data_IF_867678923272
#
_entry.id   IF_867678923272
#
_cell.length_a   1.000
_cell.length_b   1.000
_cell.length_c   1.000
_cell.angle_alpha   90.00
_cell.angle_beta   90.00
_cell.angle_gamma   90.00
#
_symmetry.space_group_name_H-M   'P 1'
#
loop_
_entity.id
_entity.type
_entity.pdbx_description
1 polymer ?
#
# COMPACT_ATOMS: atom_id res chain seq x y z
N UNK A 1 -37.99 25.87 -29.53
CA UNK A 1 -38.56 27.12 -28.70
C UNK A 1 -37.97 26.56 -27.63
N UNK A 2 -37.02 26.98 -27.25
CA UNK A 2 -36.87 27.69 -25.62
C UNK A 2 -35.05 27.58 -25.24
N UNK A 3 -35.05 28.23 -25.59
CA UNK A 3 -33.22 29.08 -24.80
C UNK A 3 -33.03 28.49 -23.74
N UNK A 4 -32.05 27.84 -23.40
CA UNK A 4 -31.44 27.63 -21.76
C UNK A 4 -29.67 28.91 -22.01
N UNK A 5 -30.17 29.62 -20.86
CA UNK A 5 -28.90 30.24 -21.25
C UNK A 5 -28.57 29.63 -20.21
N UNK A 6 -26.64 29.46 -20.27
CA UNK A 6 -25.50 29.07 -19.56
C UNK A 6 -24.86 30.27 -18.99
N UNK A 7 -25.41 30.62 -17.82
CA UNK A 7 -24.50 31.43 -16.99
C UNK A 7 -23.15 30.74 -16.40
N UNK A 8 -22.07 31.00 -16.98
CA UNK A 8 -20.86 30.72 -16.75
C UNK A 8 -20.32 31.59 -15.97
N UNK A 9 -20.16 31.09 -14.26
CA UNK A 9 -19.82 32.06 -13.48
C UNK A 9 -18.04 32.06 -13.10
N UNK A 10 -17.52 33.34 -13.82
CA UNK A 10 -16.02 33.13 -14.15
C UNK A 10 -15.91 33.54 -12.58
N UNK A 11 -15.49 32.58 -11.62
CA UNK A 11 -14.56 32.72 -10.88
C UNK A 11 -13.37 33.46 -11.07
N UNK A 12 -13.20 35.11 -11.29
CA UNK A 12 -11.72 35.44 -11.24
C UNK A 12 -11.28 35.21 -9.47
N UNK A 13 -10.12 34.72 -9.38
CA UNK A 13 -8.96 34.65 -8.29
C UNK A 13 -8.70 35.60 -8.82
N UNK A 14 -8.86 36.99 -7.94
CA UNK A 14 -7.65 37.75 -7.37
C UNK A 14 -6.78 37.33 -6.93
N UNK A 15 -5.62 37.00 -7.40
CA UNK A 15 -4.15 36.97 -6.53
C UNK A 15 -3.88 38.48 -6.59
N UNK A 16 -4.01 38.56 -5.25
CA UNK A 16 -3.94 40.04 -4.16
C UNK A 16 -2.50 39.65 -3.97
N UNK A 17 -1.81 39.95 -4.90
CA UNK A 17 -0.15 40.29 -4.82
C UNK A 17 0.43 41.50 -4.07
N UNK A 18 0.05 41.10 -2.71
CA UNK A 18 0.67 42.30 -1.94
C UNK A 18 2.09 42.17 -1.99
N UNK A 19 2.60 43.07 -2.44
CA UNK A 19 3.84 43.89 -2.21
C UNK A 19 4.20 43.69 -1.11
N UNK A 20 4.89 42.82 -0.73
CA UNK A 20 5.55 43.23 0.68
C UNK A 20 6.88 44.39 0.55
N UNK A 21 6.82 45.29 1.15
CA UNK A 21 6.87 46.69 1.29
C UNK A 21 7.88 45.88 2.44
N UNK A 22 9.46 46.24 2.44
CA UNK A 22 10.60 46.09 3.02
C UNK A 22 10.93 47.22 4.49
N UNK A 23 9.41 46.64 4.74
CA UNK A 23 9.36 47.64 6.77
C UNK A 23 10.06 46.15 7.49
N UNK A 24 10.88 46.52 8.28
CA UNK A 24 11.08 45.84 9.24
C UNK A 24 10.88 45.36 10.37
N UNK A 25 10.24 44.29 9.89
CA UNK A 25 9.42 43.11 10.64
C UNK A 25 9.41 42.83 12.07
N UNK A 26 9.12 43.78 12.90
CA UNK A 26 9.84 43.31 14.78
C UNK A 26 9.83 42.24 14.73
N UNK A 27 10.52 41.53 15.29
CA UNK A 27 11.15 40.58 15.61
C UNK A 27 10.09 39.79 15.94
N UNK A 28 8.88 40.32 16.45
CA UNK A 28 8.01 39.47 17.41
C UNK A 28 6.83 39.03 16.33
N UNK A 29 6.53 39.53 15.56
CA UNK A 29 6.01 39.34 14.49
C UNK A 29 6.37 37.79 13.34
N UNK A 30 7.90 38.14 13.08
CA UNK A 30 8.57 37.22 12.61
C UNK A 30 8.55 35.85 13.14
N UNK A 31 8.68 35.70 14.54
CA UNK A 31 8.74 34.92 15.65
C UNK A 31 7.06 34.13 15.67
N UNK A 32 6.39 34.90 15.70
CA UNK A 32 4.89 34.39 15.86
C UNK A 32 4.51 33.43 14.56
N UNK A 33 5.24 34.11 13.22
CA UNK A 33 4.80 33.46 12.05
C UNK A 33 5.57 31.57 11.87
N UNK A 34 7.09 32.10 12.32
CA UNK A 34 7.76 30.80 12.83
C UNK A 34 7.00 30.07 13.66
N UNK A 35 6.59 30.15 14.85
CA UNK A 35 5.61 29.97 15.88
C UNK A 35 4.26 28.83 15.01
N UNK A 36 3.94 29.62 14.39
CA UNK A 36 2.53 29.25 13.30
C UNK A 36 3.12 28.03 12.56
N UNK A 37 4.26 28.73 11.88
CA UNK A 37 4.46 27.50 10.54
C UNK A 37 4.74 26.04 10.99
N UNK A 38 5.63 26.03 12.64
CA UNK A 38 6.06 25.32 12.68
C UNK A 38 4.58 24.45 13.84
N UNK A 39 3.96 24.96 14.29
CA UNK A 39 2.78 24.86 15.16
C UNK A 39 2.07 23.92 13.60
N UNK A 40 1.61 24.41 12.56
CA UNK A 40 1.05 24.11 11.24
C UNK A 40 1.67 22.49 10.76
N UNK A 41 2.66 22.80 10.53
CA UNK A 41 3.60 21.67 10.21
C UNK A 41 3.32 20.27 10.96
N UNK A 42 3.72 20.45 12.36
CA UNK A 42 3.48 19.45 13.00
C UNK A 42 2.13 18.74 12.87
N UNK A 43 1.39 19.50 13.02
CA UNK A 43 0.09 19.65 13.47
C UNK A 43 -0.60 18.47 11.69
N UNK A 44 -0.22 19.07 11.01
CA UNK A 44 -0.47 18.54 9.50
C UNK A 44 -0.11 16.96 9.57
N UNK A 45 1.33 17.23 9.91
CA UNK A 45 2.06 15.69 9.79
C UNK A 45 0.83 14.58 10.70
N UNK A 46 0.52 15.20 11.91
CA UNK A 46 -0.27 14.53 12.77
C UNK A 46 -1.22 13.58 12.08
N UNK A 47 -2.20 14.74 11.67
CA UNK A 47 -3.71 14.72 10.93
C UNK A 47 -3.16 13.41 9.60
N UNK A 48 -2.27 13.99 9.50
CA UNK A 48 -2.33 12.75 8.01
C UNK A 48 -1.96 10.99 8.32
N UNK A 49 -1.03 10.96 9.85
CA UNK A 49 -0.89 9.88 10.16
C UNK A 49 -1.95 9.09 10.70
N UNK A 50 -2.98 10.18 11.45
CA UNK A 50 -3.94 9.44 11.96
C UNK A 50 -5.13 9.02 10.96
N UNK A 51 -4.82 9.74 9.76
CA UNK A 51 -6.13 9.25 8.53
C UNK A 51 -5.57 8.48 8.02
N UNK A 52 -4.53 7.96 7.81
CA UNK A 52 -3.26 6.64 7.35
C UNK A 52 -3.43 5.61 7.94
N UNK A 53 -3.68 5.73 9.00
CA UNK A 53 -4.05 5.38 10.53
C UNK A 53 -5.12 4.30 10.27
N UNK A 54 -6.18 4.81 9.63
CA UNK A 54 -7.87 4.82 9.70
C UNK A 54 -8.38 3.84 8.41
N UNK A 55 -7.20 3.49 7.87
CA UNK A 55 -7.24 2.42 6.75
C UNK A 55 -6.44 1.42 7.00
N UNK A 56 -6.31 0.28 7.58
CA UNK A 56 -5.84 -0.52 8.47
C UNK A 56 -5.37 -2.05 7.34
N UNK A 57 -6.29 -1.79 6.11
CA UNK A 57 -6.83 -3.03 5.27
C UNK A 57 -5.13 -3.17 4.61
N UNK A 58 -4.61 -2.61 4.19
CA UNK A 58 -3.39 -2.45 3.68
C UNK A 58 -2.61 -3.19 4.24
N UNK A 59 -1.96 -3.26 5.40
CA UNK A 59 -1.43 -3.90 6.28
C UNK A 59 -1.96 -4.82 7.03
N UNK A 60 -3.33 -5.22 6.67
CA UNK A 60 -4.05 -6.38 7.68
C UNK A 60 -3.85 -7.59 6.43
N UNK A 61 -3.90 -7.08 4.94
CA UNK A 61 -3.61 -7.81 3.93
C UNK A 61 -2.24 -8.31 4.12
N UNK A 62 -0.86 -7.67 4.17
CA UNK A 62 0.06 -7.99 4.10
C UNK A 62 0.59 -8.84 5.24
N UNK A 63 0.17 -8.25 6.31
CA UNK A 63 0.33 -9.31 7.70
C UNK A 63 -0.33 -11.30 7.43
N UNK A 64 -1.46 -10.81 6.93
CA UNK A 64 -1.96 -12.30 6.58
C UNK A 64 -1.53 -13.18 5.70
N UNK A 65 -1.01 -12.59 4.70
CA UNK A 65 0.10 -13.33 3.38
C UNK A 65 1.14 -13.23 4.22
N UNK A 66 1.82 -12.85 5.19
CA UNK A 66 3.11 -12.79 6.19
C UNK A 66 2.76 -13.81 6.89
N UNK A 67 1.82 -14.07 7.87
CA UNK A 67 1.58 -15.54 8.93
C UNK A 67 1.09 -17.04 7.51
N UNK A 68 0.40 -16.65 6.23
CA UNK A 68 0.24 -17.74 5.91
C UNK A 68 1.62 -18.20 5.10
N UNK A 69 2.97 -17.34 4.67
CA UNK A 69 3.97 -18.07 3.80
C UNK A 69 4.99 -18.38 5.49
N UNK A 70 4.45 -17.69 6.60
CA UNK A 70 5.39 -18.23 7.56
C UNK A 70 5.37 -19.80 7.95
N UNK A 71 3.76 -19.75 7.88
CA UNK A 71 3.37 -21.55 8.38
C UNK A 71 4.24 -22.46 7.27
N UNK A 72 3.89 -21.57 6.04
CA UNK A 72 4.75 -22.85 4.89
C UNK A 72 6.28 -23.36 5.22
N UNK A 73 6.42 -21.77 5.94
CA UNK A 73 8.50 -21.81 5.85
C UNK A 73 8.96 -22.80 7.15
N UNK A 74 7.75 -22.48 8.36
CA UNK A 74 8.08 -23.05 9.02
C UNK A 74 7.81 -24.62 9.26
N UNK A 75 6.67 -25.20 8.47
CA UNK A 75 6.53 -26.49 8.40
C UNK A 75 8.03 -27.19 7.39
N UNK A 76 8.54 -26.37 6.24
CA UNK A 76 9.86 -26.91 5.39
C UNK A 76 10.92 -27.11 6.92
N UNK A 77 10.96 -25.69 7.81
CA UNK A 77 12.27 -25.44 8.89
C UNK A 77 11.96 -27.02 9.66
N UNK A 78 10.88 -27.42 10.44
CA UNK A 78 10.42 -28.92 11.20
C UNK A 78 10.23 -29.77 10.80
N UNK A 79 10.81 -29.88 8.64
CA UNK A 79 10.42 -31.25 7.92
C UNK A 79 8.83 -31.91 8.21
N UNK A 80 7.81 -30.80 8.73
CA UNK A 80 6.94 -31.77 8.92
C UNK A 80 5.85 -30.96 7.60
N UNK A 81 5.72 -31.49 6.45
CA UNK A 81 4.89 -31.15 5.48
C UNK A 81 3.82 -31.81 5.33
N UNK A 82 2.73 -31.59 6.26
CA UNK A 82 1.60 -31.94 5.49
C UNK A 82 0.77 -31.55 4.52
N UNK A 83 0.28 -32.43 3.75
CA UNK A 83 -0.16 -31.83 2.43
C UNK A 83 -1.53 -31.09 2.94
N UNK A 84 -2.51 -31.55 3.60
CA UNK A 84 -3.70 -30.82 3.60
C UNK A 84 -3.23 -29.47 4.42
N UNK A 85 -2.55 -29.23 5.48
CA UNK A 85 -1.94 -27.98 5.86
C UNK A 85 -1.73 -27.31 4.77
N UNK A 86 -0.54 -27.55 4.07
CA UNK A 86 0.18 -27.08 2.70
C UNK A 86 -1.38 -26.05 1.78
N UNK A 87 -1.28 -27.13 1.50
CA UNK A 87 -3.04 -27.03 0.72
C UNK A 87 -3.92 -25.99 1.05
N UNK A 88 -4.19 -25.53 2.09
CA UNK A 88 -4.95 -24.45 3.03
C UNK A 88 -4.11 -23.76 2.85
N UNK A 89 -2.71 -23.15 3.41
CA UNK A 89 -2.41 -22.32 3.08
C UNK A 89 -2.13 -21.14 2.40
N UNK A 90 -1.82 -22.04 0.78
CA UNK A 90 -1.47 -21.84 -0.23
C UNK A 90 -2.73 -21.20 -0.86
N UNK A 91 -4.21 -21.82 -0.69
CA UNK A 91 -5.41 -21.07 -0.97
C UNK A 91 -5.55 -19.99 -0.32
N UNK A 92 -5.17 -20.22 0.93
CA UNK A 92 -5.49 -18.56 1.85
C UNK A 92 -4.79 -17.57 1.02
N UNK A 93 -3.19 -18.20 1.06
CA UNK A 93 -2.57 -16.92 0.18
C UNK A 93 -2.94 -16.17 -1.11
N UNK A 94 -2.79 -17.02 -1.98
CA UNK A 94 -3.80 -16.92 -3.39
C UNK A 94 -5.19 -16.18 -3.52
N UNK A 95 -6.17 -16.29 -2.44
CA UNK A 95 -7.26 -15.79 -2.17
C UNK A 95 -7.29 -14.42 -1.63
N UNK A 96 -5.84 -13.90 -0.51
CA UNK A 96 -6.08 -12.90 -0.30
C UNK A 96 -5.08 -11.95 -1.27
N UNK A 97 -4.23 -12.58 -2.35
CA UNK A 97 -3.37 -12.07 -2.50
C UNK A 97 -4.57 -11.18 -4.21
N UNK A 98 -5.61 -11.57 -4.18
CA UNK A 98 -6.35 -10.96 -5.12
C UNK A 98 -6.73 -9.48 -4.24
N UNK A 99 -6.60 -9.22 -3.17
CA UNK A 99 -6.88 -8.17 -2.37
C UNK A 99 -6.08 -7.18 -2.35
N UNK A 100 -4.85 -7.26 -2.74
CA UNK A 100 -3.59 -6.34 -2.73
C UNK A 100 -3.98 -4.91 -4.00
N UNK A 101 -4.28 -5.42 -5.13
CA UNK A 101 -4.25 -4.13 -6.18
C UNK A 101 -5.12 -3.03 -5.50
N UNK A 102 -6.80 -3.90 -5.08
CA UNK A 102 -7.69 -3.01 -4.70
C UNK A 102 -7.52 -2.53 -3.59
N UNK A 103 -7.18 -3.10 -2.46
CA UNK A 103 -6.77 -2.43 -1.20
C UNK A 103 -5.63 -1.50 -1.37
N UNK A 104 -4.47 -1.08 -1.96
CA UNK A 104 -3.52 -0.24 -1.83
C UNK A 104 -3.90 0.50 -2.57
N UNK A 105 -4.81 0.68 -3.74
CA UNK A 105 -4.96 1.56 -4.75
C UNK A 105 -3.87 2.26 -5.49
N UNK A 106 -2.90 1.46 -6.04
CA UNK A 106 -1.81 1.88 -6.21
C UNK A 106 -1.41 2.09 -7.67
N UNK A 107 -1.96 2.89 -8.36
CA UNK A 107 -2.61 3.26 -10.22
C UNK A 107 -1.22 3.24 -11.06
N UNK A 108 -0.36 2.12 -10.73
CA UNK A 108 1.12 2.17 -11.28
C UNK A 108 0.91 0.48 -12.36
N UNK A 109 1.30 0.61 -13.44
CA UNK A 109 1.18 -1.03 -14.05
C UNK A 109 2.11 -1.51 -13.24
N UNK A 110 3.53 -1.12 -13.22
CA UNK A 110 4.46 -2.01 -12.23
C UNK A 110 3.86 -2.56 -10.90
N UNK A 111 3.49 -2.13 -10.36
CA UNK A 111 2.40 -2.30 -9.46
C UNK A 111 1.54 -3.61 -9.49
N UNK A 112 0.48 -3.50 -10.24
CA UNK A 112 -0.31 -4.08 -10.70
C UNK A 112 0.16 -5.86 -11.29
N UNK A 113 1.13 -5.34 -12.38
CA UNK A 113 2.19 -6.12 -12.87
C UNK A 113 2.86 -7.27 -12.26
N UNK A 114 3.47 -6.45 -10.68
CA UNK A 114 4.12 -7.41 -9.60
C UNK A 114 2.71 -8.09 -8.71
N UNK A 115 1.82 -7.44 -8.50
CA UNK A 115 0.73 -8.60 -8.06
C UNK A 115 -0.22 -9.49 -8.83
N UNK A 116 0.01 -9.49 -10.19
CA UNK A 116 -0.21 -10.42 -11.09
C UNK A 116 0.51 -11.20 -11.23
N UNK A 117 1.82 -11.37 -11.06
CA UNK A 117 2.73 -11.96 -11.06
C UNK A 117 2.91 -13.28 -10.14
N UNK A 118 2.51 -12.46 -8.94
CA UNK A 118 2.39 -13.46 -7.58
C UNK A 118 1.04 -14.12 -7.62
N UNK A 119 0.06 -13.43 -8.38
CA UNK A 119 -1.12 -14.30 -8.43
C UNK A 119 -1.12 -15.31 -9.46
N UNK A 120 -0.15 -15.26 -10.13
CA UNK A 120 0.37 -16.79 -11.42
C UNK A 120 0.85 -17.70 -10.55
N UNK A 121 2.26 -17.43 -9.58
CA UNK A 121 3.07 -18.04 -8.65
C UNK A 121 1.86 -18.82 -7.77
N UNK A 122 1.00 -18.20 -6.98
CA UNK A 122 0.17 -19.01 -6.28
C UNK A 122 -0.59 -19.81 -6.78
N UNK A 123 -1.28 -19.40 -7.89
CA UNK A 123 -1.94 -20.13 -9.19
C UNK A 123 -1.35 -21.86 -9.20
N UNK A 124 -0.22 -21.65 -9.49
CA UNK A 124 0.56 -23.33 -9.66
C UNK A 124 1.01 -23.15 -9.20
N UNK A 125 1.18 -22.88 -7.47
CA UNK A 125 1.59 -23.59 -6.31
C UNK A 125 0.49 -24.37 -5.91
N UNK A 126 -0.96 -23.73 -5.79
CA UNK A 126 -2.08 -24.45 -5.45
C UNK A 126 -2.29 -25.60 -6.19
N UNK A 127 -2.72 -25.57 -7.72
CA UNK A 127 -2.86 -26.31 -8.81
C UNK A 127 -1.79 -27.52 -8.95
N UNK A 128 0.04 -27.26 -8.10
CA UNK A 128 1.15 -28.71 -7.97
C UNK A 128 0.24 -29.32 -6.43
N UNK A 129 -0.05 -28.69 -5.93
CA UNK A 129 -0.68 -29.68 -4.50
C UNK A 129 0.34 -30.35 -3.92
N UNK A 130 1.41 -29.92 -3.49
CA UNK A 130 2.42 -30.05 -2.77
C UNK A 130 2.27 -30.88 -1.73
N UNK A 131 2.75 -32.42 -2.06
CA UNK A 131 2.24 -33.69 -0.62
C UNK A 131 3.39 -33.71 0.20
N UNK A 132 4.69 -32.80 0.07
CA UNK A 132 6.44 -33.57 0.73
C UNK A 132 6.58 -32.17 0.59
N UNK A 133 7.88 -32.28 1.40
CA UNK A 133 8.82 -30.89 1.97
C UNK A 133 9.66 -30.51 0.31
N UNK A 134 9.64 -31.11 -0.31
CA UNK A 134 10.55 -30.75 -1.40
C UNK A 134 9.69 -29.95 -2.64
N UNK A 135 8.96 -30.43 -2.50
CA UNK A 135 7.36 -30.16 -3.59
C UNK A 135 7.39 -29.07 -3.10
N UNK A 136 6.80 -28.81 -1.69
CA UNK A 136 6.84 -27.20 -1.61
C UNK A 136 7.81 -26.19 -1.48
N UNK A 137 9.18 -26.85 -0.96
CA UNK A 137 10.14 -25.66 -1.29
C UNK A 137 10.57 -25.14 -2.47
N UNK A 138 10.18 -26.61 -3.69
CA UNK A 138 9.90 -25.94 -5.42
C UNK A 138 8.53 -24.89 -5.34
N UNK A 139 7.94 -25.29 -4.81
CA UNK A 139 6.52 -24.18 -5.59
C UNK A 139 6.49 -22.70 -4.55
N UNK A 140 7.11 -22.72 -3.08
CA UNK A 140 7.06 -21.38 -2.58
C UNK A 140 8.14 -20.63 -3.11
N UNK A 141 9.34 -20.98 -3.39
CA UNK A 141 10.61 -19.88 -4.12
C UNK A 141 10.04 -19.38 -4.88
N UNK A 142 9.37 -19.42 -6.41
CA UNK A 142 8.96 -18.20 -6.77
C UNK A 142 7.87 -17.55 -6.14
N UNK A 143 7.11 -17.66 -5.26
CA UNK A 143 6.03 -16.71 -4.68
C UNK A 143 6.96 -15.65 -3.78
N UNK A 144 8.01 -16.46 -2.71
CA UNK A 144 9.26 -15.54 -2.04
C UNK A 144 9.91 -14.72 -2.87
N UNK A 145 10.12 -15.26 -4.47
CA UNK A 145 10.64 -14.27 -5.15
C UNK A 145 9.72 -12.67 -5.77
N UNK A 146 8.88 -12.77 -5.70
CA UNK A 146 8.37 -11.63 -6.19
C UNK A 146 7.60 -11.44 -4.95
N UNK A 147 7.34 -11.32 -3.81
CA UNK A 147 7.10 -11.16 -2.48
C UNK A 147 8.37 -9.90 -2.36
N UNK A 148 9.46 -10.26 -2.25
CA UNK A 148 11.01 -9.76 -2.44
C UNK A 148 10.98 -8.72 -3.38
N UNK A 149 10.97 -8.91 -4.45
CA UNK A 149 11.05 -7.80 -5.53
C UNK A 149 10.23 -6.80 -5.35
N UNK A 150 8.59 -7.17 -5.01
CA UNK A 150 7.51 -6.04 -4.64
C UNK A 150 7.72 -5.16 -3.37
N UNK A 151 8.64 -6.00 -2.23
CA UNK A 151 8.70 -5.16 -1.12
C UNK A 151 10.14 -3.92 -1.41
N UNK A 152 10.89 -4.38 -2.53
CA UNK A 152 12.08 -4.03 -2.53
C UNK A 152 11.71 -2.38 -3.39
N UNK A 153 10.55 -2.22 -4.18
CA UNK A 153 10.03 -0.81 -4.54
C UNK A 153 9.27 -0.40 -3.91
N UNK A 154 8.15 -1.04 -3.47
CA UNK A 154 6.94 -0.44 -2.74
C UNK A 154 6.77 -0.36 -1.26
N UNK A 155 8.03 -0.85 -0.39
CA UNK A 155 7.91 -0.54 0.93
C UNK A 155 8.80 0.91 1.43
#
# INVERSE_FOLDING_TARGET
VTAILSRTASTRVILAATFVSHGIVPMRVALMILLGLVIGVLGTVQVMNTLSARNPMPKAVMETMGYHMGELSHALKAKQCDAAKIQHHLERLQSTATDIVPVFGIDEKSFSDKASELQTHLQQAVQAAPTDCAALAAAIKPIGGTCKSCHQQYR
#
